data_IF_570211809170
#
_entry.id   IF_570211809170
#
_cell.length_a   1.000
_cell.length_b   1.000
_cell.length_c   1.000
_cell.angle_alpha   90.00
_cell.angle_beta   90.00
_cell.angle_gamma   90.00
#
_symmetry.space_group_name_H-M   'P 1'
#
loop_
_entity.id
_entity.type
_entity.pdbx_description
1 polymer ?
#
# COMPACT_ATOMS: atom_id res chain seq x y z
N UNK A 1 4.12 -6.00 72.72
CA UNK A 1 4.46 -5.81 71.58
C UNK A 1 3.30 -6.39 70.75
N UNK A 2 2.23 -5.29 70.31
CA UNK A 2 1.15 -5.29 69.78
C UNK A 2 1.09 -5.30 68.32
N UNK A 3 1.57 -6.57 67.21
CA UNK A 3 1.31 -5.89 65.90
C UNK A 3 0.07 -5.87 65.32
N UNK A 4 -0.44 -4.37 64.63
CA UNK A 4 -1.52 -3.51 64.77
C UNK A 4 -1.72 -4.82 63.14
N UNK A 5 -2.70 -5.29 63.57
CA UNK A 5 -3.87 -6.23 62.10
C UNK A 5 -4.33 -5.06 62.08
N UNK A 6 -3.49 -4.29 61.17
CA UNK A 6 -4.27 -2.77 59.95
C UNK A 6 -4.93 -3.58 58.55
N UNK A 7 -6.38 -3.95 58.96
CA UNK A 7 -7.22 -5.40 58.60
C UNK A 7 -6.77 -5.11 56.39
N UNK A 8 -6.97 -6.19 56.39
CA UNK A 8 -6.98 -6.37 55.08
C UNK A 8 -7.73 -5.76 54.63
N UNK A 9 -9.00 -6.09 54.66
CA UNK A 9 -10.48 -5.01 54.50
C UNK A 9 -9.88 -3.75 54.20
N UNK A 10 -9.37 -3.29 55.00
CA UNK A 10 -9.15 -1.46 54.54
C UNK A 10 -8.22 -1.40 53.95
N UNK A 11 -7.43 -2.25 53.23
CA UNK A 11 -6.43 -1.91 52.45
C UNK A 11 -7.51 -2.36 50.69
N UNK A 12 -8.43 -3.38 50.86
CA UNK A 12 -9.11 -3.53 49.56
C UNK A 12 -9.93 -2.25 49.47
N UNK A 13 -10.37 -1.71 50.43
CA UNK A 13 -11.73 -1.13 50.50
C UNK A 13 -11.01 0.59 49.94
N UNK A 14 -9.40 0.86 50.29
CA UNK A 14 -8.71 1.83 50.06
C UNK A 14 -8.24 2.04 48.39
N UNK A 15 -8.31 0.91 47.97
CA UNK A 15 -7.92 -0.01 46.59
C UNK A 15 -8.84 0.40 45.48
N UNK A 16 -10.28 0.17 46.52
CA UNK A 16 -11.52 0.06 45.16
C UNK A 16 -11.80 1.68 45.57
N UNK A 17 -11.47 2.52 46.47
CA UNK A 17 -12.08 3.57 45.99
C UNK A 17 -11.02 4.79 45.10
N UNK A 18 -10.11 4.27 45.20
CA UNK A 18 -8.69 4.62 44.09
C UNK A 18 -8.80 4.05 42.81
N UNK A 19 -9.26 2.98 43.01
CA UNK A 19 -9.94 2.70 41.18
C UNK A 19 -10.96 3.30 41.00
N UNK A 20 -12.42 3.83 41.66
CA UNK A 20 -13.40 4.31 41.63
C UNK A 20 -13.14 5.73 41.14
N UNK A 21 -11.96 6.59 41.59
CA UNK A 21 -11.66 7.60 41.58
C UNK A 21 -10.31 7.70 40.03
N UNK A 22 -9.49 6.76 39.69
CA UNK A 22 -9.11 6.72 38.67
C UNK A 22 -9.56 5.87 37.33
N UNK A 23 -10.70 5.52 37.43
CA UNK A 23 -11.40 4.49 36.32
C UNK A 23 -11.86 5.79 35.49
N UNK A 24 -11.32 5.52 34.07
CA UNK A 24 -11.61 6.87 33.29
C UNK A 24 -10.79 8.28 33.25
N UNK A 25 -9.78 8.02 33.61
CA UNK A 25 -8.61 9.43 33.67
C UNK A 25 -7.00 9.00 33.16
N UNK A 26 -6.52 9.30 31.89
CA UNK A 26 -5.30 9.19 31.82
C UNK A 26 -4.19 10.12 32.13
N UNK A 27 -2.82 9.44 32.86
CA UNK A 27 -1.91 9.96 33.09
C UNK A 27 -1.31 10.52 31.48
N UNK A 28 -1.34 11.80 31.82
CA UNK A 28 -0.65 12.63 30.76
C UNK A 28 1.00 13.06 31.35
N UNK A 29 1.31 12.99 30.70
CA UNK A 29 3.45 13.60 31.37
C UNK A 29 3.33 15.04 30.11
N UNK A 30 3.20 15.95 30.72
CA UNK A 30 3.00 17.32 30.00
C UNK A 30 4.85 17.69 30.41
N UNK A 31 5.61 17.59 29.54
CA UNK A 31 7.10 17.85 30.15
C UNK A 31 6.92 17.36 31.32
N UNK A 32 7.70 18.13 32.51
CA UNK A 32 8.06 17.78 33.76
C UNK A 32 6.96 17.53 34.72
N UNK A 33 5.10 17.56 34.49
CA UNK A 33 4.09 17.92 35.08
C UNK A 33 3.05 16.17 34.83
N UNK A 34 2.97 15.65 35.68
CA UNK A 34 2.37 14.79 35.38
C UNK A 34 0.61 15.51 35.96
N UNK A 35 -0.36 14.93 34.14
CA UNK A 35 -1.40 16.24 35.25
C UNK A 35 -2.54 14.47 34.70
N UNK A 36 -3.74 14.52 35.52
CA UNK A 36 -4.71 13.60 35.84
C UNK A 36 -5.72 13.79 34.81
N UNK A 37 -5.86 13.85 33.35
CA UNK A 37 -6.76 14.24 32.51
C UNK A 37 -7.93 13.38 32.46
N UNK A 38 -9.14 13.84 32.80
CA UNK A 38 -10.51 12.51 32.49
C UNK A 38 -10.34 12.50 31.02
N UNK A 39 -10.39 11.40 30.87
CA UNK A 39 -10.47 10.28 29.39
C UNK A 39 -11.80 10.82 28.91
N UNK A 40 -12.06 11.86 28.27
CA UNK A 40 -13.17 12.11 27.81
C UNK A 40 -12.88 11.05 26.51
N UNK A 41 -13.98 10.44 26.04
CA UNK A 41 -14.17 9.28 24.80
C UNK A 41 -13.57 10.04 23.48
N UNK A 42 -14.19 11.53 23.63
CA UNK A 42 -13.99 11.99 22.49
C UNK A 42 -12.39 12.76 22.03
N UNK A 43 -11.95 12.75 23.24
CA UNK A 43 -10.32 13.74 22.92
C UNK A 43 -9.44 12.64 22.94
N UNK A 44 -9.82 10.97 23.56
CA UNK A 44 -8.72 9.60 23.66
C UNK A 44 -8.89 9.28 21.78
N UNK A 45 -10.29 9.38 21.49
CA UNK A 45 -10.36 9.20 20.20
C UNK A 45 -9.87 9.96 19.06
N UNK A 46 -10.27 11.15 19.31
CA UNK A 46 -8.98 12.23 18.40
C UNK A 46 -7.67 11.98 18.85
N UNK A 47 -6.87 11.43 20.30
CA UNK A 47 -5.78 11.37 20.04
C UNK A 47 -5.04 10.02 19.19
N UNK A 48 -5.95 9.27 19.10
CA UNK A 48 -5.99 8.27 18.75
C UNK A 48 -6.07 8.08 17.03
N UNK A 49 -7.31 9.10 16.50
CA UNK A 49 -7.43 9.32 15.42
C UNK A 49 -6.32 10.72 15.04
N UNK A 50 -5.44 11.12 15.36
CA UNK A 50 -4.30 12.68 15.37
C UNK A 50 -3.33 11.38 14.58
N UNK A 51 -3.80 11.13 13.42
CA UNK A 51 -2.76 10.32 12.29
C UNK A 51 -1.93 11.26 12.39
N UNK A 52 -0.35 10.98 12.98
CA UNK A 52 0.64 11.79 12.43
C UNK A 52 0.50 12.57 11.59
N UNK A 53 0.40 13.84 11.35
CA UNK A 53 0.45 14.52 9.93
C UNK A 53 2.16 14.60 9.87
N UNK A 54 2.35 13.52 8.83
CA UNK A 54 3.65 13.46 8.62
C UNK A 54 3.86 14.01 7.69
N UNK A 55 4.45 14.83 7.69
CA UNK A 55 5.53 16.10 6.84
C UNK A 55 6.37 15.55 5.60
N UNK A 56 6.03 13.89 5.78
CA UNK A 56 7.04 12.58 4.68
C UNK A 56 5.84 12.90 3.18
N UNK A 57 4.82 13.31 3.17
CA UNK A 57 3.72 13.04 2.31
C UNK A 57 4.46 12.74 1.29
N UNK A 58 5.78 13.24 0.57
CA UNK A 58 5.92 13.62 -1.05
C UNK A 58 6.76 12.27 -0.78
N UNK A 59 7.69 11.76 -0.02
CA UNK A 59 8.52 10.88 0.01
C UNK A 59 7.27 9.25 -0.50
N UNK A 60 6.01 9.55 0.10
CA UNK A 60 4.79 8.43 -0.30
C UNK A 60 4.83 8.27 -1.95
N UNK A 61 5.29 9.29 -2.84
CA UNK A 61 4.80 9.28 -4.07
C UNK A 61 5.69 7.95 -4.82
N UNK A 62 6.97 7.83 -4.52
CA UNK A 62 7.79 7.16 -5.42
C UNK A 62 7.40 5.71 -4.93
N UNK A 63 7.12 5.25 -3.82
CA UNK A 63 6.72 3.96 -3.67
C UNK A 63 5.22 3.55 -4.39
N UNK A 64 4.47 4.66 -4.15
CA UNK A 64 3.26 4.23 -4.79
C UNK A 64 3.23 4.10 -6.56
N UNK A 65 4.07 4.97 -7.02
CA UNK A 65 4.58 4.77 -8.95
C UNK A 65 4.74 3.16 -8.71
N UNK A 66 5.88 2.98 -7.65
CA UNK A 66 6.60 1.82 -8.18
C UNK A 66 5.54 0.37 -7.71
N UNK A 67 4.25 0.72 -6.94
CA UNK A 67 3.28 -0.10 -7.01
C UNK A 67 2.28 -0.25 -7.92
N UNK A 68 2.17 0.85 -8.76
CA UNK A 68 1.62 0.71 -9.76
C UNK A 68 2.59 -0.14 -10.86
N UNK A 69 3.78 0.06 -10.96
CA UNK A 69 4.20 -0.49 -11.67
C UNK A 69 4.35 -1.78 -11.43
N UNK A 70 4.84 -2.43 -10.23
CA UNK A 70 4.82 -3.66 -9.74
C UNK A 70 3.86 -4.61 -10.23
N UNK A 71 2.37 -3.92 -10.18
CA UNK A 71 1.32 -4.59 -10.85
C UNK A 71 1.13 -4.93 -11.97
N UNK A 72 1.45 -3.97 -12.75
CA UNK A 72 1.71 -4.14 -14.07
C UNK A 72 2.63 -5.21 -14.59
N UNK A 73 3.98 -5.47 -13.79
CA UNK A 73 4.52 -6.28 -14.23
C UNK A 73 4.53 -8.20 -13.91
N UNK A 74 3.98 -7.50 -12.62
CA UNK A 74 3.36 -9.42 -11.73
C UNK A 74 1.74 -9.63 -13.10
N UNK A 75 0.98 -8.84 -13.34
CA UNK A 75 -0.16 -8.79 -14.15
C UNK A 75 0.55 -9.89 -15.38
N UNK A 76 1.26 -8.78 -15.74
CA UNK A 76 2.15 -9.51 -17.37
C UNK A 76 2.84 -10.84 -17.54
N UNK A 77 3.45 -11.26 -16.10
CA UNK A 77 4.02 -12.08 -15.61
C UNK A 77 3.22 -13.53 -15.34
N UNK A 78 2.08 -12.94 -14.90
CA UNK A 78 0.90 -13.72 -14.99
C UNK A 78 0.37 -14.50 -16.20
N UNK A 79 -0.05 -13.63 -16.62
CA UNK A 79 -0.61 -13.61 -18.18
C UNK A 79 0.42 -14.47 -19.22
N UNK A 80 1.60 -14.03 -18.96
CA UNK A 80 2.49 -14.47 -20.39
C UNK A 80 2.56 -15.91 -19.81
N UNK A 81 2.38 -16.34 -18.59
CA UNK A 81 3.35 -17.36 -17.90
C UNK A 81 1.77 -18.86 -17.85
N UNK A 82 1.02 -18.16 -17.64
CA UNK A 82 -0.08 -19.17 -16.35
C UNK A 82 -1.43 -19.05 -17.40
N UNK A 83 -1.93 -17.75 -18.38
CA UNK A 83 -2.90 -17.98 -18.69
C UNK A 83 -2.93 -18.84 -19.95
N UNK A 84 -4.37 -19.82 -19.84
CA UNK A 84 -4.63 -20.99 -20.81
C UNK A 84 -5.05 -19.87 -22.11
N UNK A 85 -4.84 -20.35 -23.31
CA UNK A 85 -5.09 -19.66 -24.59
C UNK A 85 -6.61 -19.76 -24.77
N UNK A 86 -7.48 -20.52 -24.27
CA UNK A 86 -8.71 -20.31 -24.41
C UNK A 86 -8.82 -19.17 -23.63
N UNK A 87 -8.50 -19.08 -22.79
CA UNK A 87 -8.98 -17.73 -21.97
C UNK A 87 -8.18 -16.14 -22.38
N UNK A 88 -7.68 -16.02 -23.15
CA UNK A 88 -6.54 -15.21 -24.04
C UNK A 88 -7.76 -14.70 -25.08
N UNK A 89 -8.14 -16.00 -25.80
CA UNK A 89 -9.29 -15.49 -26.46
C UNK A 89 -10.18 -14.81 -26.17
N UNK A 90 -11.00 -15.30 -25.19
CA UNK A 90 -12.01 -14.55 -24.38
C UNK A 90 -11.75 -13.16 -24.19
N UNK A 91 -10.59 -12.62 -23.77
CA UNK A 91 -10.05 -11.61 -23.07
C UNK A 91 -9.46 -10.68 -24.27
N UNK A 92 -9.26 -11.58 -25.71
CA UNK A 92 -9.18 -10.44 -27.05
C UNK A 92 -9.92 -9.46 -27.20
N UNK A 93 -10.96 -9.31 -26.97
CA UNK A 93 -11.90 -8.38 -26.85
C UNK A 93 -11.65 -6.78 -26.50
N UNK A 94 -11.35 -7.35 -25.13
CA UNK A 94 -10.99 -5.93 -24.42
C UNK A 94 -9.67 -6.14 -23.76
N UNK A 95 -8.56 -6.78 -23.87
CA UNK A 95 -7.64 -7.18 -23.37
C UNK A 95 -6.34 -6.00 -22.63
N UNK A 96 -6.49 -4.84 -23.19
CA UNK A 96 -5.91 -3.69 -22.96
C UNK A 96 -6.78 -3.45 -21.33
N UNK A 97 -8.26 -2.91 -21.29
CA UNK A 97 -9.25 -2.63 -20.71
C UNK A 97 -8.98 -3.33 -19.34
N UNK A 98 -8.72 -5.24 -19.28
CA UNK A 98 -9.32 -6.40 -18.56
C UNK A 98 -7.24 -6.45 -17.78
N UNK A 99 -6.22 -6.00 -18.93
CA UNK A 99 -4.67 -5.43 -18.23
C UNK A 99 -5.10 -4.65 -17.23
N UNK A 100 -5.53 -3.41 -17.77
CA UNK A 100 -5.17 -2.10 -17.04
C UNK A 100 -5.98 -2.53 -15.59
N UNK A 101 -7.25 -2.69 -15.32
CA UNK A 101 -7.80 -3.35 -14.43
C UNK A 101 -7.68 -4.00 -13.86
N UNK A 102 -6.90 -5.15 -13.87
CA UNK A 102 -6.17 -6.18 -12.88
C UNK A 102 -5.03 -5.69 -12.53
N UNK A 103 -3.69 -5.09 -13.24
CA UNK A 103 -2.51 -4.52 -12.79
C UNK A 103 -3.26 -3.28 -11.89
N UNK A 104 -4.00 -2.73 -11.88
CA UNK A 104 -4.93 -1.58 -10.80
C UNK A 104 -5.31 -2.61 -9.30
N UNK A 105 -5.81 -2.99 -9.79
CA UNK A 105 -6.55 -4.35 -8.84
C UNK A 105 -5.02 -4.81 -8.05
N UNK A 106 -4.56 -5.20 -8.23
CA UNK A 106 -3.13 -5.68 -7.46
C UNK A 106 -2.19 -4.33 -7.22
N UNK A 107 -2.12 -3.22 -7.74
CA UNK A 107 -1.37 -2.41 -7.22
C UNK A 107 -2.49 -2.00 -6.01
N UNK A 108 -3.36 -1.66 -6.08
CA UNK A 108 -4.26 -1.25 -4.83
C UNK A 108 -3.95 -2.30 -3.94
N UNK A 109 -3.95 -3.63 -3.94
CA UNK A 109 -3.72 -4.51 -3.06
C UNK A 109 -2.28 -4.66 -2.57
N UNK A 110 -1.35 -4.15 -3.37
CA UNK A 110 -0.19 -3.77 -2.77
C UNK A 110 0.19 -2.48 -2.30
N UNK A 111 -0.87 -1.39 -2.40
CA UNK A 111 -1.06 -0.15 -1.85
C UNK A 111 -1.58 -0.45 -0.43
N UNK A 112 -3.02 -0.99 -0.27
CA UNK A 112 -2.83 -1.70 1.02
C UNK A 112 -2.06 -2.45 2.49
N UNK A 113 -1.33 -3.46 1.53
CA UNK A 113 -0.09 -3.79 2.42
C UNK A 113 0.85 -2.98 2.74
N UNK A 114 1.41 -1.64 1.90
CA UNK A 114 2.64 -0.83 2.29
C UNK A 114 0.93 0.34 3.48
N UNK A 115 0.20 0.70 3.27
CA UNK A 115 -0.44 1.54 3.81
C UNK A 115 -0.61 2.63 2.62
N UNK A 116 -1.05 2.77 2.23
CA UNK A 116 -0.65 3.68 0.76
C UNK A 116 -2.06 4.16 0.27
N UNK A 117 -3.19 4.14 1.14
CA UNK A 117 -4.45 3.93 0.86
C UNK A 117 -5.51 5.53 0.86
N UNK A 118 -4.17 6.55 0.57
CA UNK A 118 -5.41 8.20 0.43
C UNK A 118 -5.40 7.97 -1.30
N UNK A 119 -6.38 8.93 -0.90
CA UNK A 119 -6.90 9.18 -2.68
C UNK A 119 -5.70 9.70 -3.52
N UNK A 120 -4.98 10.52 -2.57
CA UNK A 120 -4.01 11.13 -3.46
C UNK A 120 -3.06 9.93 -4.26
N UNK A 121 -2.72 9.21 -2.96
CA UNK A 121 -1.68 8.18 -2.99
C UNK A 121 -2.76 6.93 -4.50
N UNK A 122 -3.48 6.85 -4.38
CA UNK A 122 -3.96 5.82 -5.45
C UNK A 122 -3.97 6.18 -6.78
N UNK A 123 -4.21 7.76 -6.69
CA UNK A 123 -3.84 8.69 -8.05
C UNK A 123 -2.40 8.48 -8.92
N UNK A 124 -1.65 8.03 -7.57
CA UNK A 124 -0.23 8.01 -8.18
C UNK A 124 -0.19 6.59 -8.66
N UNK A 125 -0.31 5.35 -7.99
CA UNK A 125 -0.53 4.41 -8.05
C UNK A 125 -1.22 3.86 -10.25
N UNK A 126 -2.46 4.55 -9.95
CA UNK A 126 -3.09 4.48 -11.67
C UNK A 126 -2.04 4.89 -12.16
N UNK A 127 -1.09 6.60 -11.99
CA UNK A 127 -0.62 6.70 -13.00
C UNK A 127 0.84 5.96 -13.66
N UNK A 128 0.70 5.55 -12.35
CA UNK A 128 2.14 4.39 -12.63
C UNK A 128 1.98 2.78 -13.18
N UNK A 129 0.59 2.21 -13.16
CA UNK A 129 0.15 1.37 -13.64
C UNK A 129 0.54 1.83 -15.14
N UNK A 130 -0.63 3.36 -15.62
CA UNK A 130 -0.67 4.24 -17.51
C UNK A 130 0.73 3.64 -17.73
N UNK A 131 1.75 4.40 -16.94
CA UNK A 131 2.93 4.60 -17.53
C UNK A 131 4.28 3.53 -17.65
N UNK A 132 3.72 2.21 -16.52
CA UNK A 132 4.37 0.76 -16.87
C UNK A 132 3.71 0.28 -17.82
N UNK A 133 1.93 0.30 -18.15
CA UNK A 133 1.77 0.03 -19.41
C UNK A 133 2.24 0.52 -20.97
N UNK A 134 2.57 1.91 -20.63
CA UNK A 134 3.13 2.29 -21.90
C UNK A 134 4.50 2.12 -22.39
N UNK A 135 5.40 1.76 -20.88
CA UNK A 135 6.51 1.25 -20.98
C UNK A 135 7.41 0.13 -20.76
N UNK A 136 6.87 -0.72 -20.47
CA UNK A 136 7.00 -2.03 -20.25
C UNK A 136 7.54 -2.89 -21.09
N UNK A 137 7.26 -2.60 -22.71
CA UNK A 137 7.91 -3.01 -24.00
C UNK A 137 9.45 -3.14 -24.13
N UNK A 138 9.91 -1.98 -23.70
CA UNK A 138 11.46 -0.93 -23.31
C UNK A 138 12.31 -2.18 -22.52
N UNK A 139 11.80 -2.79 -21.45
CA UNK A 139 12.10 -3.82 -20.85
C UNK A 139 13.27 -5.22 -20.99
N UNK A 140 12.04 -5.76 -22.51
CA UNK A 140 12.29 -6.50 -23.69
C UNK A 140 13.89 -6.00 -24.24
N UNK A 141 14.25 -4.75 -24.33
CA UNK A 141 15.10 -4.46 -25.34
C UNK A 141 16.62 -4.27 -24.33
N UNK A 142 16.55 -3.50 -23.18
CA UNK A 142 17.30 -3.47 -22.10
C UNK A 142 17.71 -4.33 -21.35
N UNK A 143 17.20 -5.40 -21.02
CA UNK A 143 17.58 -6.40 -20.14
C UNK A 143 16.31 -7.59 -21.09
N UNK A 144 17.02 -7.72 -22.16
CA UNK A 144 16.43 -9.69 -22.59
C UNK A 144 16.25 -10.57 -21.80
N UNK A 145 16.95 -11.38 -21.70
CA UNK A 145 17.76 -12.16 -20.30
C UNK A 145 17.08 -12.42 -19.23
N UNK A 146 17.10 -10.82 -18.63
CA UNK A 146 15.90 -11.07 -17.16
C UNK A 146 14.47 -10.46 -17.64
N UNK A 147 14.18 -10.21 -19.09
CA UNK A 147 12.61 -10.00 -19.53
C UNK A 147 12.24 -12.11 -19.38
N UNK A 148 13.16 -12.25 -20.50
CA UNK A 148 12.92 -14.06 -20.49
C UNK A 148 12.75 -14.69 -19.17
N UNK A 149 13.26 -14.54 -18.27
CA UNK A 149 13.08 -14.87 -16.70
C UNK A 149 12.31 -14.86 -16.15
N UNK A 150 11.53 -13.58 -16.61
CA UNK A 150 10.31 -12.80 -15.80
C UNK A 150 9.22 -13.26 -16.06
N UNK A 151 8.68 -12.79 -17.58
CA UNK A 151 7.90 -13.17 -18.70
C UNK A 151 7.75 -14.06 -19.66
N UNK A 152 8.33 -14.44 -20.59
CA UNK A 152 8.95 -15.89 -21.56
C UNK A 152 9.47 -15.19 -22.68
N UNK A 153 10.68 -15.82 -23.24
CA UNK A 153 10.95 -15.32 -24.50
C UNK A 153 10.31 -15.10 -25.20
N UNK A 154 8.84 -15.96 -25.94
CA UNK A 154 7.87 -15.58 -26.37
C UNK A 154 7.46 -13.98 -26.56
N UNK A 155 7.33 -13.78 -25.44
CA UNK A 155 6.86 -12.08 -24.62
C UNK A 155 7.84 -11.42 -25.49
N UNK A 156 9.12 -11.07 -24.93
CA UNK A 156 10.65 -10.66 -25.18
C UNK A 156 10.22 -10.68 -26.80
N UNK A 157 10.54 -11.38 -27.62
CA UNK A 157 10.39 -11.91 -29.03
C UNK A 157 9.50 -10.62 -30.07
N UNK A 158 7.67 -11.21 -28.68
CA UNK A 158 6.58 -10.16 -29.57
C UNK A 158 6.99 -8.54 -29.15
N UNK A 159 7.49 -8.38 -28.33
CA UNK A 159 7.74 -6.82 -28.09
C UNK A 159 8.81 -6.31 -28.97
N UNK A 160 9.65 -7.08 -28.95
CA UNK A 160 11.06 -6.43 -29.99
C UNK A 160 10.67 -6.52 -31.48
N UNK A 161 9.41 -7.42 -31.96
CA UNK A 161 9.07 -7.49 -33.46
C UNK A 161 7.52 -6.34 -33.06
N UNK A 162 7.20 -5.59 -32.71
CA UNK A 162 6.08 -4.84 -32.32
C UNK A 162 6.30 -3.67 -32.19
N UNK A 163 7.32 -3.59 -31.23
CA UNK A 163 7.44 -1.96 -30.75
C UNK A 163 9.44 -1.71 -30.82
N UNK A 164 9.41 -0.43 -31.07
CA UNK A 164 10.64 -0.07 -31.20
C UNK A 164 11.27 0.43 -29.98
N UNK A 165 12.95 0.05 -29.44
CA UNK A 165 13.27 0.20 -28.28
C UNK A 165 13.66 2.29 -27.61
N UNK A 166 13.51 2.47 -26.95
CA UNK A 166 12.96 4.01 -26.33
C UNK A 166 11.93 4.50 -26.43
N UNK A 167 10.82 4.02 -26.27
CA UNK A 167 9.31 4.44 -26.72
C UNK A 167 8.39 4.50 -25.82
N UNK A 168 7.51 5.75 -25.93
CA UNK A 168 6.43 4.94 -25.21
C UNK A 168 5.09 4.48 -26.10
N UNK A 169 4.14 3.15 -25.66
CA UNK A 169 3.32 2.54 -26.80
C UNK A 169 2.29 2.96 -26.24
N UNK A 170 1.06 3.83 -26.59
CA UNK A 170 -0.47 3.95 -25.52
C UNK A 170 -1.59 3.73 -26.89
N UNK A 171 -2.34 3.14 -26.87
CA UNK A 171 -3.29 3.27 -27.70
C UNK A 171 -2.88 3.02 -29.31
N UNK A 172 -2.04 2.86 -29.39
CA UNK A 172 -1.16 2.93 -31.01
C UNK A 172 -0.45 3.74 -31.98
N UNK A 173 -0.39 4.73 -30.86
CA UNK A 173 0.81 5.86 -30.70
C UNK A 173 1.97 5.41 -30.24
N UNK A 174 2.94 5.02 -30.63
CA UNK A 174 4.41 5.41 -29.80
C UNK A 174 4.75 6.70 -29.84
N UNK A 175 5.98 7.22 -28.98
CA UNK A 175 6.29 8.61 -29.08
C UNK A 175 7.81 7.81 -28.48
N UNK A 176 8.76 8.50 -28.87
CA UNK A 176 10.27 8.25 -28.89
C UNK A 176 11.08 9.33 -27.86
N UNK A 177 12.20 8.86 -27.27
CA UNK A 177 12.56 9.43 -26.00
C UNK A 177 14.32 8.79 -26.35
#
# INVERSE_FOLDING_TARGET
MTIARSNFSDRIARIERDRITTQGKVRLHVGDREMQVRADSAMLRQALHAKARTRGHWLSVVPALLTGLAGVVVVTALRVRFLPPEIELRLAAHSELAGFGMALAVAVLFGVLLNFFSARLLVWQAIGVVFALASLHNAAFWQPALSDAVFTPGWVQTQQDLHAPRTLALGGIAIGF
#
